data_IF_898085544986
#
_entry.id   IF_898085544986
#
_cell.length_a   1.000
_cell.length_b   1.000
_cell.length_c   1.000
_cell.angle_alpha   90.00
_cell.angle_beta   90.00
_cell.angle_gamma   90.00
#
_symmetry.space_group_name_H-M   'P 1'
#
loop_
_entity.id
_entity.type
_entity.pdbx_description
1 polymer ?
#
# COMPACT_ATOMS: atom_id res chain seq x y z
N UNK A 1 -1.28 4.71 12.32
CA UNK A 1 -2.04 4.10 10.83
C UNK A 1 -1.30 3.04 10.86
N UNK A 2 -1.97 2.46 9.96
CA UNK A 2 -1.59 1.05 9.59
C UNK A 2 -0.80 0.54 8.29
N UNK A 3 0.77 0.18 8.38
CA UNK A 3 1.56 0.25 7.54
C UNK A 3 1.41 -1.13 6.64
N UNK A 4 1.93 -1.06 5.65
CA UNK A 4 2.40 -2.08 4.48
C UNK A 4 3.71 -2.63 5.41
N UNK A 5 4.15 -3.83 4.97
CA UNK A 5 4.93 -4.59 5.06
C UNK A 5 6.79 -3.62 4.77
N UNK A 6 6.64 -2.76 3.64
CA UNK A 6 7.27 -1.71 3.36
C UNK A 6 8.15 -0.75 3.98
N UNK A 7 6.66 -0.68 5.39
CA UNK A 7 6.68 0.10 6.02
C UNK A 7 7.61 -0.23 7.49
N UNK A 8 8.02 -1.55 7.28
CA UNK A 8 8.73 -2.01 8.53
C UNK A 8 10.25 -1.65 8.13
N UNK A 9 10.64 -0.60 7.72
CA UNK A 9 11.89 -0.01 7.34
C UNK A 9 11.96 0.75 8.44
N UNK A 10 12.74 0.79 9.64
CA UNK A 10 12.89 1.33 11.12
C UNK A 10 13.32 2.84 10.55
N UNK A 11 14.08 2.73 9.64
CA UNK A 11 13.91 4.52 9.34
C UNK A 11 12.64 5.08 9.03
N UNK A 12 11.70 5.41 8.51
CA UNK A 12 10.77 5.67 7.65
C UNK A 12 9.50 5.58 8.97
N UNK A 13 9.45 4.82 9.98
CA UNK A 13 9.04 5.08 11.18
C UNK A 13 9.27 6.02 11.95
N UNK A 14 10.74 5.98 12.19
CA UNK A 14 10.99 6.43 13.18
C UNK A 14 10.65 8.03 12.99
N UNK A 15 11.56 8.45 11.35
CA UNK A 15 11.08 9.88 10.62
C UNK A 15 9.68 10.12 11.18
N UNK A 16 8.72 9.27 10.56
CA UNK A 16 7.01 9.29 10.88
C UNK A 16 6.82 9.90 12.26
N UNK A 17 7.55 9.30 12.87
CA UNK A 17 6.87 9.38 14.50
C UNK A 17 7.91 11.06 14.83
N UNK A 18 9.27 11.00 14.24
CA UNK A 18 9.72 12.19 14.83
C UNK A 18 9.18 13.63 14.05
N UNK A 19 8.85 13.68 12.83
CA UNK A 19 8.70 14.95 12.59
C UNK A 19 6.96 15.10 11.97
N UNK A 20 6.17 13.91 12.62
CA UNK A 20 4.50 13.76 12.02
C UNK A 20 3.75 13.44 13.71
N UNK A 21 4.27 13.03 14.21
CA UNK A 21 3.84 11.93 15.52
C UNK A 21 2.93 11.00 15.19
N UNK A 22 2.93 10.37 13.93
CA UNK A 22 2.39 9.60 13.47
C UNK A 22 2.97 8.20 13.73
N UNK A 23 2.31 7.29 14.73
CA UNK A 23 2.74 5.30 14.58
C UNK A 23 2.25 4.68 14.16
N UNK A 24 3.38 3.69 13.18
CA UNK A 24 2.83 3.00 11.80
C UNK A 24 2.80 1.51 12.99
N UNK A 25 1.30 1.36 12.64
CA UNK A 25 1.20 -0.37 12.93
C UNK A 25 1.39 -1.13 11.59
N UNK A 26 2.08 -2.09 12.13
CA UNK A 26 2.14 -2.83 10.88
C UNK A 26 1.65 -4.56 11.04
N UNK A 27 0.47 -4.92 10.64
CA UNK A 27 0.19 -6.24 10.97
C UNK A 27 1.28 -7.07 10.78
N UNK A 28 1.40 -8.13 11.89
CA UNK A 28 2.64 -9.10 11.61
C UNK A 28 1.45 -10.88 11.15
N UNK A 29 2.38 -10.98 9.79
CA UNK A 29 2.05 -12.62 9.09
C UNK A 29 2.29 -13.45 10.10
N UNK A 30 0.54 -14.48 9.64
CA UNK A 30 0.74 -15.39 11.23
C UNK A 30 1.64 -16.20 11.51
N UNK A 31 2.88 -16.19 10.16
CA UNK A 31 3.94 -16.98 10.31
C UNK A 31 5.60 -15.86 11.27
N UNK A 32 5.18 -15.15 11.78
CA UNK A 32 6.27 -14.37 12.10
C UNK A 32 6.20 -13.73 14.11
N UNK A 33 7.21 -13.98 14.64
CA UNK A 33 7.31 -13.89 15.87
C UNK A 33 6.63 -12.74 16.51
N UNK A 34 5.97 -12.78 17.60
CA UNK A 34 4.72 -12.00 17.95
C UNK A 34 3.77 -11.10 17.57
N UNK A 35 3.46 -12.15 16.42
CA UNK A 35 2.58 -12.18 15.79
C UNK A 35 0.76 -11.83 16.86
N UNK A 36 0.21 -10.96 16.50
CA UNK A 36 -0.94 -10.78 17.64
C UNK A 36 -2.10 -10.99 16.20
N UNK A 37 -3.69 -11.36 16.82
CA UNK A 37 -4.45 -11.53 15.96
C UNK A 37 -5.48 -9.97 15.58
N UNK A 38 -5.23 -9.27 14.91
CA UNK A 38 -6.30 -8.24 14.65
C UNK A 38 -7.34 -7.89 14.27
N UNK A 39 -8.03 -7.34 14.82
CA UNK A 39 -9.72 -7.28 14.29
C UNK A 39 -10.41 -7.55 13.02
N UNK A 40 -11.33 -8.81 12.77
CA UNK A 40 -11.17 -9.47 11.62
C UNK A 40 -12.07 -8.15 11.14
N UNK A 41 -12.50 -7.58 11.03
CA UNK A 41 -13.20 -6.21 9.96
C UNK A 41 -11.92 -5.59 9.41
N UNK A 42 -10.68 -5.13 10.18
CA UNK A 42 -9.69 -4.70 9.84
C UNK A 42 -8.56 -5.19 8.80
N UNK A 43 -8.65 -6.71 9.22
CA UNK A 43 -7.87 -7.81 8.40
C UNK A 43 -8.73 -7.97 6.92
N UNK A 44 -10.27 -7.84 7.38
CA UNK A 44 -11.15 -8.00 5.65
C UNK A 44 -10.83 -6.82 4.93
N UNK A 45 -10.75 -5.86 5.17
CA UNK A 45 -10.46 -4.27 4.60
C UNK A 45 -9.33 -4.50 3.82
N UNK A 46 -8.32 -4.45 4.55
CA UNK A 46 -6.89 -4.85 4.19
C UNK A 46 -6.75 -5.53 3.35
N UNK A 47 -6.83 -6.75 3.58
CA UNK A 47 -7.12 -7.68 1.79
C UNK A 47 -7.81 -7.53 1.17
N UNK A 48 -9.03 -6.53 0.94
CA UNK A 48 -9.75 -6.31 0.26
C UNK A 48 -8.65 -5.62 -0.87
N UNK A 49 -7.95 -4.18 -0.40
CA UNK A 49 -7.36 -2.97 -0.50
C UNK A 49 -6.31 -3.88 -1.45
N UNK A 50 -5.23 -4.96 -1.07
CA UNK A 50 -4.61 -5.42 -1.35
C UNK A 50 -4.46 -6.20 -2.68
N UNK A 51 -5.74 -7.00 -2.41
CA UNK A 51 -5.94 -7.68 -3.91
C UNK A 51 -6.99 -6.31 -5.05
N UNK A 52 -7.04 -5.40 -4.84
CA UNK A 52 -7.38 -4.70 -5.56
C UNK A 52 -6.25 -4.02 -6.04
N UNK A 53 -5.31 -3.45 -5.38
CA UNK A 53 -3.63 -3.25 -5.65
C UNK A 53 -3.17 -3.87 -6.39
N UNK A 54 -3.03 -5.55 -6.28
CA UNK A 54 -2.15 -6.65 -6.62
C UNK A 54 -3.00 -6.61 -8.34
N UNK A 55 -4.42 -6.51 -8.25
CA UNK A 55 -4.88 -7.02 -9.61
C UNK A 55 -4.89 -5.78 -10.57
N UNK A 56 -4.64 -4.38 -10.18
CA UNK A 56 -4.44 -3.25 -10.67
C UNK A 56 -3.05 -3.11 -11.25
N UNK A 57 -2.40 -3.62 -10.41
CA UNK A 57 -0.57 -3.54 -10.41
C UNK A 57 -0.29 -4.87 -11.89
N UNK A 58 -0.66 -5.78 -11.89
CA UNK A 58 -0.92 -6.78 -13.44
C UNK A 58 -1.72 -6.18 -14.58
N UNK A 59 -2.86 -6.17 -14.21
CA UNK A 59 -3.71 -5.57 -15.42
C UNK A 59 -3.28 -4.16 -16.16
N UNK A 60 -2.71 -3.66 -15.45
CA UNK A 60 -2.33 -1.91 -15.85
C UNK A 60 -0.61 -1.88 -15.94
N UNK A 61 -0.01 -2.92 -15.41
CA UNK A 61 1.49 -2.78 -15.37
C UNK A 61 1.61 -1.67 -14.56
N UNK A 62 1.52 -1.42 -13.43
CA UNK A 62 1.05 0.00 -12.98
C UNK A 62 2.95 0.40 -11.88
N UNK A 63 3.45 -1.06 -11.28
CA UNK A 63 4.52 -1.16 -11.23
C UNK A 63 6.22 -0.81 -12.26
N UNK A 64 5.58 -1.39 -13.49
CA UNK A 64 6.79 -0.57 -14.43
C UNK A 64 6.37 0.67 -15.15
N UNK A 65 6.60 2.18 -14.95
CA UNK A 65 6.83 3.04 -15.02
C UNK A 65 8.35 3.57 -15.76
N UNK A 66 7.50 4.04 -16.73
CA UNK A 66 8.96 4.13 -18.05
C UNK A 66 9.09 5.92 -17.94
N UNK A 67 8.03 6.34 -17.36
CA UNK A 67 7.87 7.86 -17.01
C UNK A 67 9.01 8.53 -16.52
N UNK A 68 10.02 9.38 -16.86
CA UNK A 68 11.33 10.08 -15.98
C UNK A 68 10.07 11.38 -15.06
N UNK A 69 8.88 11.47 -15.15
CA UNK A 69 8.65 12.73 -14.71
C UNK A 69 6.95 12.35 -13.99
N UNK A 70 6.84 12.98 -12.72
CA UNK A 70 6.04 13.17 -11.68
C UNK A 70 4.27 12.72 -12.11
N UNK A 71 4.50 14.10 -12.85
CA UNK A 71 2.97 14.17 -13.76
C UNK A 71 2.54 13.51 -14.91
N UNK A 72 3.33 12.78 -15.95
CA UNK A 72 3.23 11.70 -16.75
C UNK A 72 3.25 10.36 -15.92
N UNK A 73 3.73 10.42 -14.55
CA UNK A 73 3.40 9.23 -13.76
C UNK A 73 1.56 9.39 -13.07
N UNK A 74 1.24 10.15 -12.84
CA UNK A 74 0.20 11.41 -12.16
C UNK A 74 -1.10 10.32 -13.14
N UNK A 75 -0.54 11.22 -14.61
CA UNK A 75 -1.66 10.76 -15.76
C UNK A 75 -1.61 9.39 -15.91
N UNK A 76 -0.35 8.89 -16.22
CA UNK A 76 -0.67 7.08 -16.20
C UNK A 76 -1.40 6.52 -15.52
N UNK A 77 -1.35 6.68 -14.29
CA UNK A 77 -2.14 6.47 -12.78
C UNK A 77 -3.64 6.65 -13.26
N UNK A 78 -4.04 7.88 -13.66
CA UNK A 78 -5.56 8.33 -13.30
C UNK A 78 -6.09 7.52 -15.04
N UNK A 79 -5.62 7.51 -15.90
CA UNK A 79 -6.10 7.08 -17.39
C UNK A 79 -6.39 5.30 -16.77
N UNK A 80 -5.38 4.86 -16.16
CA UNK A 80 -5.20 3.17 -16.21
C UNK A 80 -6.59 3.15 -14.38
N UNK A 81 -6.75 4.12 -14.11
CA UNK A 81 -7.95 4.32 -13.25
C UNK A 81 -9.70 4.12 -13.79
N UNK A 82 -9.18 5.20 -14.30
CA UNK A 82 -10.30 5.64 -15.17
C UNK A 82 -10.99 4.79 -16.43
N UNK A 83 -9.57 3.87 -17.11
CA UNK A 83 -10.34 2.56 -17.85
C UNK A 83 -11.08 1.68 -16.86
N UNK A 84 -10.80 1.39 -15.77
CA UNK A 84 -10.90 0.20 -14.93
C UNK A 84 -12.62 1.05 -14.44
N UNK A 85 -12.87 2.10 -14.23
CA UNK A 85 -13.77 2.63 -13.92
C UNK A 85 -15.07 2.82 -15.28
N UNK A 86 -15.32 2.78 -16.44
CA UNK A 86 -16.06 2.48 -17.23
C UNK A 86 -16.30 0.98 -17.88
N UNK A 87 -15.41 0.13 -17.64
CA UNK A 87 -16.12 -1.05 -18.25
C UNK A 87 -16.81 -1.92 -16.90
#
# INVERSE_FOLDING_TARGET
MLGDKGDLSSEVQVDLFNYANITLETPKIINQKAFKPQFYLFKKHRKRIETLFSQLCDQFMIRRNYVKTFEGFKTRVLAKITLSAVG
#
